data_IF_423264222919
#
_entry.id   IF_423264222919
#
_cell.length_a   1.000
_cell.length_b   1.000
_cell.length_c   1.000
_cell.angle_alpha   90.00
_cell.angle_beta   90.00
_cell.angle_gamma   90.00
#
_symmetry.space_group_name_H-M   'P 1'
#
loop_
_entity.id
_entity.type
_entity.pdbx_description
1 polymer ?
#
# COMPACT_ATOMS: atom_id res chain seq x y z
N UNK A 1 -3.62 -3.27 -16.58
CA UNK A 1 -3.49 -3.04 -17.97
C UNK A 1 -2.42 -4.76 -18.75
N UNK A 2 -1.05 -3.95 -18.83
CA UNK A 2 -0.29 -5.26 -19.46
C UNK A 2 -0.18 -7.11 -18.95
N UNK A 3 -0.46 -7.35 -18.21
CA UNK A 3 -0.79 -8.34 -17.54
C UNK A 3 -2.53 -9.23 -18.68
N UNK A 4 -3.23 -8.29 -17.76
CA UNK A 4 -4.21 -8.83 -18.66
C UNK A 4 -4.06 -9.50 -20.60
N UNK A 5 -3.35 -8.11 -21.09
CA UNK A 5 -3.07 -8.67 -22.60
C UNK A 5 -1.90 -9.94 -22.70
N UNK A 6 -1.05 -10.28 -21.50
CA UNK A 6 -0.33 -11.47 -21.83
C UNK A 6 -0.82 -12.67 -21.52
N UNK A 7 -2.04 -12.71 -20.39
CA UNK A 7 -2.77 -13.60 -20.10
C UNK A 7 -3.47 -13.92 -20.89
N UNK A 8 -4.32 -13.21 -21.75
CA UNK A 8 -5.33 -13.26 -23.49
C UNK A 8 -4.76 -13.76 -24.41
N UNK A 9 -3.39 -13.24 -24.82
CA UNK A 9 -2.72 -13.90 -25.78
C UNK A 9 -1.92 -15.31 -25.03
N UNK A 10 -1.95 -15.79 -24.18
CA UNK A 10 -1.82 -16.89 -23.77
C UNK A 10 -2.58 -17.78 -23.75
N UNK A 11 -3.73 -17.21 -23.47
CA UNK A 11 -5.05 -18.26 -23.29
C UNK A 11 -5.42 -18.55 -24.82
N UNK A 12 -5.17 -17.32 -25.68
CA UNK A 12 -5.48 -17.59 -27.53
C UNK A 12 -4.51 -18.53 -28.22
N UNK A 13 -3.22 -18.78 -27.61
CA UNK A 13 -2.40 -19.91 -27.82
C UNK A 13 -2.42 -20.58 -27.17
N UNK A 14 -3.21 -21.52 -26.49
CA UNK A 14 -3.55 -22.69 -25.60
C UNK A 14 -2.75 -22.88 -24.83
N UNK A 15 -1.93 -21.72 -24.00
CA UNK A 15 -0.75 -22.16 -23.12
C UNK A 15 -1.19 -22.30 -21.73
N UNK A 16 -1.01 -23.01 -20.95
CA UNK A 16 -1.10 -23.16 -19.72
C UNK A 16 -0.50 -22.19 -18.78
N UNK A 17 -1.21 -21.58 -18.42
CA UNK A 17 -0.59 -20.22 -16.88
C UNK A 17 -0.86 -20.92 -15.85
N UNK A 18 0.53 -20.53 -14.77
CA UNK A 18 0.05 -20.87 -13.78
C UNK A 18 0.13 -20.24 -12.64
N UNK A 19 -0.23 -20.02 -11.48
CA UNK A 19 0.12 -18.80 -10.42
C UNK A 19 0.71 -18.80 -9.36
N UNK A 20 2.15 -17.89 -9.39
CA UNK A 20 2.93 -17.88 -8.26
C UNK A 20 2.45 -17.01 -7.40
N UNK A 21 2.30 -17.18 -6.28
CA UNK A 21 1.81 -16.12 -5.31
C UNK A 21 2.69 -15.24 -4.78
N UNK A 22 2.72 -13.97 -4.73
CA UNK A 22 3.78 -12.62 -4.67
C UNK A 22 3.81 -13.47 -2.97
N UNK A 23 3.15 -14.01 -2.07
CA UNK A 23 3.67 -14.16 -0.75
C UNK A 23 4.34 -15.41 -0.62
N UNK A 24 4.29 -16.55 -1.46
CA UNK A 24 5.20 -17.26 -1.21
C UNK A 24 6.43 -16.94 -2.10
N UNK A 25 6.72 -16.16 -3.00
CA UNK A 25 7.68 -15.39 -3.63
C UNK A 25 8.57 -14.62 -2.38
N UNK A 26 7.63 -13.34 -1.47
CA UNK A 26 8.75 -13.25 -0.25
C UNK A 26 8.93 -13.68 0.43
N UNK A 27 8.18 -14.28 1.28
CA UNK A 27 8.83 -15.52 1.80
C UNK A 27 9.46 -16.45 1.58
N UNK A 28 10.04 -17.17 0.55
CA UNK A 28 11.51 -17.50 -0.07
C UNK A 28 12.34 -16.71 -0.84
N UNK A 29 12.03 -15.10 -0.53
CA UNK A 29 12.82 -14.33 -0.93
C UNK A 29 13.94 -13.80 0.41
N UNK A 30 13.84 -14.39 1.24
CA UNK A 30 14.27 -13.97 2.82
C UNK A 30 15.08 -15.38 3.02
N UNK A 31 15.17 -16.78 2.60
CA UNK A 31 15.84 -17.41 2.37
C UNK A 31 17.03 -17.57 1.18
N UNK A 32 17.20 -16.44 0.58
CA UNK A 32 18.36 -15.87 -0.56
C UNK A 32 18.87 -15.40 -0.16
N UNK A 33 20.83 -16.08 -0.11
CA UNK A 33 21.69 -15.08 -0.27
C UNK A 33 22.06 -14.26 -1.03
N UNK A 34 22.56 -12.93 -0.13
CA UNK A 34 22.50 -11.63 -0.83
C UNK A 34 22.62 -10.01 -0.37
N UNK A 35 22.09 -10.39 0.92
CA UNK A 35 21.37 -8.80 1.36
C UNK A 35 20.28 -8.23 2.02
N UNK A 36 20.04 -7.22 2.54
CA UNK A 36 18.93 -6.76 1.89
C UNK A 36 18.74 -5.29 1.03
N UNK A 37 19.57 -5.79 0.20
CA UNK A 37 19.36 -4.64 -0.80
C UNK A 37 18.40 -5.55 -2.25
N UNK A 38 17.02 -4.77 -2.23
CA UNK A 38 16.05 -5.39 -3.25
C UNK A 38 16.82 -4.86 -4.86
N UNK A 39 17.12 -6.03 -5.28
CA UNK A 39 17.01 -5.78 -6.92
C UNK A 39 15.93 -6.95 -7.62
N UNK A 40 15.95 -6.57 -8.74
CA UNK A 40 14.97 -7.08 -9.57
C UNK A 40 15.69 -8.38 -9.98
N UNK A 41 17.09 -8.05 -10.22
CA UNK A 41 17.47 -9.30 -10.58
C UNK A 41 17.48 -10.50 -9.62
N UNK A 42 17.60 -10.36 -8.45
CA UNK A 42 17.27 -11.30 -6.93
C UNK A 42 15.85 -11.83 -7.40
N UNK A 43 14.92 -10.72 -7.31
CA UNK A 43 13.42 -11.20 -7.64
C UNK A 43 13.06 -12.08 -8.84
N UNK A 44 14.02 -11.75 -9.76
CA UNK A 44 13.81 -12.86 -11.30
C UNK A 44 14.44 -14.27 -10.89
N UNK A 45 15.44 -14.21 -10.39
CA UNK A 45 16.24 -15.42 -9.55
C UNK A 45 15.13 -16.17 -8.65
N UNK A 46 14.45 -15.61 -7.88
CA UNK A 46 13.27 -16.20 -6.71
C UNK A 46 12.27 -16.54 -7.63
N UNK A 47 11.69 -15.97 -8.46
CA UNK A 47 10.20 -16.41 -8.88
C UNK A 47 11.19 -17.58 -9.99
N UNK A 48 11.95 -17.64 -10.73
CA UNK A 48 12.32 -18.49 -11.88
C UNK A 48 12.44 -19.87 -10.93
N UNK A 49 12.97 -19.73 -9.43
CA UNK A 49 13.30 -20.90 -9.13
C UNK A 49 12.24 -21.65 -8.20
N UNK A 50 11.29 -20.90 -7.98
CA UNK A 50 9.98 -21.05 -7.07
C UNK A 50 9.05 -21.70 -8.23
N UNK A 51 9.22 -21.39 -9.32
CA UNK A 51 8.40 -21.76 -10.30
C UNK A 51 8.83 -23.00 -11.01
N UNK A 52 10.14 -23.49 -10.75
CA UNK A 52 10.99 -24.63 -11.28
C UNK A 52 10.87 -25.71 -10.35
N UNK A 53 10.97 -25.64 -9.26
CA UNK A 53 10.54 -26.12 -8.04
C UNK A 53 8.98 -26.73 -7.70
N UNK A 54 8.18 -25.89 -8.08
CA UNK A 54 7.12 -25.78 -7.32
C UNK A 54 5.93 -26.48 -8.83
N UNK A 55 6.52 -26.24 -10.21
CA UNK A 55 5.90 -26.90 -11.31
C UNK A 55 4.40 -26.89 -11.51
N UNK A 56 4.65 -28.48 -11.03
CA UNK A 56 3.03 -28.70 -11.47
C UNK A 56 2.02 -28.39 -10.40
N UNK A 57 2.34 -28.47 -9.21
CA UNK A 57 1.94 -28.33 -8.01
C UNK A 57 1.25 -26.62 -8.31
N UNK A 58 1.48 -26.18 -8.79
CA UNK A 58 0.94 -24.48 -8.73
C UNK A 58 -0.06 -24.27 -9.09
N UNK A 59 -1.34 -23.74 -9.09
CA UNK A 59 -3.05 -23.68 -9.45
C UNK A 59 -2.20 -23.41 -10.69
N UNK A 60 -3.15 -23.62 -11.58
CA UNK A 60 -3.73 -23.35 -13.49
C UNK A 60 -5.02 -22.01 -13.13
N UNK A 61 -4.10 -20.80 -13.75
CA UNK A 61 -5.15 -20.08 -14.09
C UNK A 61 -5.95 -20.49 -15.31
N UNK A 62 -7.51 -20.34 -14.82
CA UNK A 62 -8.59 -20.53 -15.84
C UNK A 62 -9.08 -19.36 -16.04
N UNK A 63 -8.74 -18.82 -17.66
CA UNK A 63 -8.91 -17.65 -18.09
C UNK A 63 -10.77 -17.13 -17.89
N UNK A 64 -11.16 -18.29 -18.42
CA UNK A 64 -12.97 -18.00 -19.08
C UNK A 64 -13.62 -18.42 -17.00
N UNK A 65 -13.44 -17.82 -16.04
CA UNK A 65 -13.85 -17.97 -15.12
C UNK A 65 -14.38 -16.55 -14.60
N UNK A 66 -15.89 -16.64 -15.01
CA UNK A 66 -15.98 -15.02 -14.22
C UNK A 66 -15.41 -14.39 -13.14
N UNK A 67 -16.04 -15.72 -12.24
CA UNK A 67 -15.26 -15.53 -10.50
C UNK A 67 -13.80 -14.80 -10.36
N UNK A 68 -13.26 -15.31 -11.40
CA UNK A 68 -12.00 -14.99 -11.76
C UNK A 68 -11.98 -13.30 -12.36
N UNK A 69 -12.74 -12.97 -13.64
CA UNK A 69 -12.72 -11.74 -13.93
C UNK A 69 -13.48 -10.39 -13.43
N UNK A 70 -14.09 -11.23 -12.53
CA UNK A 70 -14.65 -9.81 -10.98
C UNK A 70 -13.50 -9.67 -10.34
N UNK A 71 -13.25 -10.93 -9.67
CA UNK A 71 -11.78 -10.49 -9.10
C UNK A 71 -10.55 -9.65 -9.49
N UNK A 72 -10.60 -9.91 -10.40
CA UNK A 72 -9.43 -9.08 -11.46
C UNK A 72 -10.13 -7.48 -11.27
N UNK A 73 -11.06 -7.37 -11.51
CA UNK A 73 -11.95 -5.73 -11.55
C UNK A 73 -11.66 -5.36 -10.16
N UNK A 74 -12.29 -5.99 -8.95
CA UNK A 74 -11.74 -5.39 -7.84
C UNK A 74 -10.76 -5.07 -7.32
N UNK A 75 -9.44 -6.06 -7.63
CA UNK A 75 -8.56 -6.00 -7.50
C UNK A 75 -7.32 -4.81 -8.07
N UNK A 76 -8.27 -4.67 -9.51
CA UNK A 76 -7.28 -3.65 -9.87
C UNK A 76 -7.87 -2.20 -9.27
N UNK A 77 -9.33 -1.85 -9.33
CA UNK A 77 -9.78 -0.92 -8.46
C UNK A 77 -9.50 -0.58 -7.32
N UNK A 78 -8.82 -1.21 -6.50
CA UNK A 78 -8.16 -1.51 -5.26
C UNK A 78 -7.05 -0.79 -5.19
N UNK A 79 -6.37 -1.46 -6.28
CA UNK A 79 -4.79 -0.79 -6.39
C UNK A 79 -4.72 0.43 -6.89
N UNK A 80 -5.78 1.08 -7.85
CA UNK A 80 -6.27 2.48 -7.82
C UNK A 80 -6.14 3.14 -6.89
N UNK A 81 -7.28 3.34 -6.25
CA UNK A 81 -7.58 3.78 -4.80
C UNK A 81 -6.77 3.73 -3.53
N UNK A 82 -5.30 2.90 -3.71
CA UNK A 82 -4.68 2.95 -3.03
C UNK A 82 -3.22 3.61 -3.91
N UNK A 83 -2.97 3.92 -4.77
CA UNK A 83 -2.16 4.74 -6.00
C UNK A 83 -2.31 6.39 -5.81
N UNK A 84 -3.77 6.18 -5.58
CA UNK A 84 -4.41 7.65 -5.53
C UNK A 84 -4.45 8.17 -4.47
N UNK A 85 -5.01 7.09 -3.35
CA UNK A 85 -4.85 7.51 -1.81
C UNK A 85 -2.83 7.89 -1.49
N UNK A 86 -2.11 7.38 -1.74
CA UNK A 86 -0.89 7.16 -2.20
C UNK A 86 -0.22 8.83 -2.67
N UNK A 87 -0.43 9.30 -4.00
CA UNK A 87 -0.32 10.19 -4.79
C UNK A 87 -1.11 11.95 -3.66
N UNK A 88 -2.26 11.26 -3.43
CA UNK A 88 -2.89 12.79 -2.62
C UNK A 88 -2.34 12.86 -1.31
N UNK A 89 -1.71 11.90 -0.55
CA UNK A 89 -0.98 12.10 0.60
C UNK A 89 0.37 12.42 0.42
N UNK A 90 1.07 12.62 -0.46
CA UNK A 90 2.36 12.64 -1.15
C UNK A 90 2.37 14.19 -1.19
N UNK A 91 0.95 14.45 -2.24
CA UNK A 91 0.73 16.22 -2.42
C UNK A 91 0.39 16.59 -1.48
N UNK A 92 -0.31 16.14 -0.36
CA UNK A 92 -0.56 17.30 1.13
C UNK A 92 0.92 17.15 1.75
N UNK A 93 1.69 16.32 1.58
CA UNK A 93 3.07 16.48 2.56
C UNK A 93 3.74 17.44 1.75
N UNK A 94 3.95 17.18 0.34
CA UNK A 94 4.55 18.56 -0.22
C UNK A 94 3.81 19.97 -0.04
N UNK A 95 2.60 20.23 0.31
CA UNK A 95 1.82 21.22 0.67
C UNK A 95 2.20 21.48 1.79
N UNK A 96 1.91 20.56 3.22
CA UNK A 96 2.63 20.89 4.14
C UNK A 96 4.11 21.41 4.16
N UNK A 97 5.16 20.92 3.72
CA UNK A 97 6.34 21.09 3.76
C UNK A 97 6.23 22.66 3.03
N UNK A 98 5.75 23.15 2.58
CA UNK A 98 5.50 24.47 2.09
C UNK A 98 5.14 25.86 2.90
N UNK A 99 3.86 25.16 3.47
CA UNK A 99 3.63 26.13 4.17
C UNK A 99 3.89 25.95 5.91
N UNK A 100 3.56 25.06 6.43
CA UNK A 100 4.34 24.25 7.76
C UNK A 100 4.99 23.60 7.82
N UNK A 101 6.94 23.53 7.94
CA UNK A 101 7.50 22.07 7.69
C UNK A 101 7.20 21.04 9.32
N UNK A 102 7.20 21.91 10.51
CA UNK A 102 7.22 21.54 11.68
C UNK A 102 5.67 20.96 11.77
N UNK A 103 4.96 20.97 11.35
CA UNK A 103 3.80 20.00 11.16
C UNK A 103 3.98 18.64 10.61
N UNK A 104 4.38 19.01 9.30
CA UNK A 104 4.19 18.01 8.07
C UNK A 104 5.59 16.64 8.94
N UNK A 105 6.67 17.24 9.74
CA UNK A 105 7.46 16.29 10.68
C UNK A 105 6.63 15.43 11.70
N UNK A 106 5.43 16.00 12.48
CA UNK A 106 4.94 15.77 13.40
C UNK A 106 3.58 14.66 12.77
N UNK A 107 2.65 14.78 11.50
CA UNK A 107 2.13 14.18 10.75
C UNK A 107 2.31 13.15 10.73
N UNK A 108 0.92 12.16 10.38
CA UNK A 108 1.18 10.71 10.13
C UNK A 108 -0.12 10.67 9.18
N UNK A 109 -0.22 11.25 8.02
CA UNK A 109 -1.21 10.81 7.56
C UNK A 109 -1.76 9.32 6.55
N UNK A 110 -0.80 8.97 6.35
CA UNK A 110 -0.65 7.84 6.05
C UNK A 110 -1.12 6.71 7.21
N UNK A 111 -0.82 7.08 8.15
CA UNK A 111 -0.92 5.98 9.52
C UNK A 111 -1.81 6.20 10.15
N UNK A 112 -2.60 7.23 10.36
CA UNK A 112 -3.88 7.64 11.05
C UNK A 112 -4.41 8.77 10.53
N UNK A 113 -5.73 8.64 10.21
CA UNK A 113 -6.97 9.10 9.43
C UNK A 113 -7.51 10.29 10.48
N UNK A 114 -6.86 10.51 11.96
CA UNK A 114 -7.14 11.76 12.46
C UNK A 114 -6.33 13.08 11.71
N UNK A 115 -5.13 12.47 11.66
CA UNK A 115 -4.59 13.38 10.67
C UNK A 115 -5.19 14.12 9.73
N UNK A 116 -5.58 13.18 8.81
CA UNK A 116 -6.61 13.85 7.68
C UNK A 116 -7.58 14.47 8.05
N UNK A 117 -8.33 13.90 8.95
CA UNK A 117 -9.62 15.06 9.85
C UNK A 117 -9.04 15.70 10.51
N UNK A 118 -8.09 16.12 11.23
CA UNK A 118 -7.89 17.38 11.55
C UNK A 118 -7.68 18.51 10.57
N UNK A 119 -6.73 18.40 9.57
CA UNK A 119 -5.57 19.12 8.60
C UNK A 119 -7.25 19.35 7.63
N UNK A 120 -8.19 18.49 7.44
CA UNK A 120 -9.48 18.81 6.78
C UNK A 120 -10.38 19.93 7.08
N UNK A 121 -10.14 19.79 8.64
CA UNK A 121 -10.97 20.84 9.56
C UNK A 121 -10.25 22.17 10.02
N UNK A 122 -8.98 22.36 10.06
CA UNK A 122 -7.98 23.37 9.95
C UNK A 122 -6.80 23.59 9.15
N UNK A 123 -7.41 24.52 7.80
CA UNK A 123 -7.25 24.46 6.71
C UNK A 123 -5.98 25.72 6.56
N UNK A 124 -5.79 26.46 7.90
CA UNK A 124 -5.01 27.45 8.03
C UNK A 124 -3.83 27.13 8.81
N UNK A 125 -2.74 27.29 9.07
CA UNK A 125 -1.39 26.91 9.79
C UNK A 125 -1.79 27.94 11.57
N UNK A 126 -1.94 29.23 11.00
CA UNK A 126 -2.63 30.35 12.41
C UNK A 126 -3.71 29.64 12.81
N UNK A 127 -4.15 29.09 12.85
CA UNK A 127 -5.70 28.27 13.19
C UNK A 127 -5.39 27.33 14.10
N UNK A 128 -3.97 26.12 13.65
CA UNK A 128 -3.60 25.24 14.33
C UNK A 128 -2.96 25.60 15.48
N UNK A 129 -2.19 26.78 15.57
CA UNK A 129 -1.02 27.24 16.36
C UNK A 129 -1.92 28.01 17.44
N UNK A 130 -3.25 29.12 17.14
CA UNK A 130 -4.00 29.52 18.08
C UNK A 130 -4.81 28.54 18.35
N UNK A 131 -5.40 26.93 18.16
CA UNK A 131 -5.50 25.87 18.70
C UNK A 131 -4.54 25.29 20.10
N UNK A 132 -5.18 25.22 21.00
CA UNK A 132 -4.98 24.48 22.08
C UNK A 132 -4.47 22.56 22.24
N UNK A 133 -3.07 22.60 22.63
CA UNK A 133 -2.91 20.83 22.15
C UNK A 133 -4.03 20.24 22.70
N UNK A 134 -5.19 19.98 24.17
CA UNK A 134 -6.07 19.73 24.52
C UNK A 134 -6.97 19.47 23.59
N UNK A 135 -7.37 20.45 22.63
CA UNK A 135 -8.48 20.36 21.51
C UNK A 135 -7.75 19.79 20.12
N UNK A 136 -6.47 19.86 19.96
CA UNK A 136 -6.19 18.88 18.33
C UNK A 136 -5.84 17.80 19.06
N UNK A 137 -5.44 17.17 19.77
CA UNK A 137 -5.84 15.69 20.48
C UNK A 137 -6.75 15.28 20.90
N UNK A 138 -7.97 16.00 21.34
CA UNK A 138 -9.60 15.42 21.01
C UNK A 138 -9.89 15.16 19.77
N UNK A 139 -9.69 16.23 18.55
CA UNK A 139 -10.30 16.09 17.44
C UNK A 139 -8.94 14.27 16.60
N UNK A 140 -8.12 14.64 17.23
CA UNK A 140 -7.06 13.29 16.65
C UNK A 140 -7.77 11.69 17.66
N UNK A 141 -7.75 11.61 18.71
CA UNK A 141 -8.32 10.54 19.19
C UNK A 141 -10.11 10.14 19.02
N UNK A 142 -10.64 11.35 19.02
CA UNK A 142 -12.48 11.04 18.31
C UNK A 142 -12.21 10.48 16.98
N UNK A 143 -11.50 10.99 16.06
CA UNK A 143 -10.86 9.85 14.41
C UNK A 143 -10.30 8.75 14.72
N UNK A 144 -9.93 8.52 15.85
CA UNK A 144 -9.39 7.06 16.32
C UNK A 144 -10.04 6.00 16.80
N UNK A 145 -11.13 6.88 17.87
CA UNK A 145 -12.55 5.82 18.04
C UNK A 145 -13.18 5.01 16.99
N UNK A 146 -13.08 5.59 15.61
CA UNK A 146 -13.64 4.73 14.28
C UNK A 146 -12.77 3.65 13.63
N UNK A 147 -11.54 3.38 14.27
CA UNK A 147 -10.60 2.70 14.02
C UNK A 147 -9.72 2.22 14.56
N UNK A 148 -9.18 0.35 15.01
CA UNK A 148 -8.33 0.32 16.35
C UNK A 148 -7.02 0.91 16.07
N UNK A 149 -6.51 0.95 17.63
CA UNK A 149 -5.32 1.58 17.78
C UNK A 149 -4.29 1.37 17.55
N UNK A 150 -3.24 1.33 16.46
CA UNK A 150 -2.25 0.86 16.58
C UNK A 150 -0.55 1.46 17.44
N UNK A 151 -0.17 1.19 18.24
CA UNK A 151 0.68 1.54 19.47
C UNK A 151 1.72 2.44 19.22
N UNK A 152 1.72 3.74 19.57
CA UNK A 152 2.83 5.04 19.34
C UNK A 152 2.17 5.84 19.57
N UNK A 153 1.78 6.43 20.32
CA UNK A 153 1.45 8.13 20.52
C UNK A 153 2.20 8.59 21.78
N UNK A 154 2.34 9.74 22.26
CA UNK A 154 2.91 9.87 23.26
C UNK A 154 5.24 9.65 23.33
N UNK A 155 5.53 10.25 21.95
CA UNK A 155 7.04 10.09 21.97
C UNK A 155 7.47 11.32 21.75
N UNK A 156 6.06 12.69 21.69
CA UNK A 156 6.71 13.89 21.04
C UNK A 156 6.53 15.10 21.93
N UNK A 157 5.96 14.99 22.93
CA UNK A 157 5.79 15.85 24.23
C UNK A 157 7.29 15.78 25.15
N UNK A 158 8.56 15.68 25.06
CA UNK A 158 9.47 15.11 25.38
C UNK A 158 10.50 16.56 24.27
#
# INVERSE_FOLDING_TARGET
MYAALVLTVLADAGKTVRYLAGRAVWQASATYRGGEAKTDAKDARVIADQARMRGQDLPVLHPDDDLISELRMLTGHRADLVADRTRTINRLRQQLVAVCPALERAAQPSQDRGWVILLARYQRPKAIRQSGVSRLTKVLTDAVCATPPRSRRLRWLQ
#
